data_IF_799549023259
#
_entry.id   IF_799549023259
#
_cell.length_a   1.000
_cell.length_b   1.000
_cell.length_c   1.000
_cell.angle_alpha   90.00
_cell.angle_beta   90.00
_cell.angle_gamma   90.00
#
_symmetry.space_group_name_H-M   'P 1'
#
loop_
_entity.id
_entity.type
_entity.pdbx_description
1 polymer ?
#
# COMPACT_ATOMS: atom_id res chain seq x y z
N UNK A 1 -1.94 1.48 -9.83
CA UNK A 1 -3.37 2.40 -9.85
C UNK A 1 -3.21 3.88 -9.90
N UNK A 2 -3.64 4.78 -10.95
CA UNK A 2 -3.59 6.37 -10.19
C UNK A 2 -4.12 6.40 -9.68
N UNK A 3 -3.65 7.41 -8.72
CA UNK A 3 -4.01 7.96 -7.17
C UNK A 3 -4.44 9.37 -7.83
N UNK A 4 -6.07 9.49 -7.69
CA UNK A 4 -6.64 10.78 -7.86
C UNK A 4 -6.50 11.88 -6.78
N UNK A 5 -6.07 13.26 -7.38
CA UNK A 5 -5.85 14.08 -6.35
C UNK A 5 -5.01 14.03 -5.55
N UNK A 6 -3.67 13.33 -5.58
CA UNK A 6 -2.48 13.08 -4.84
C UNK A 6 -1.48 12.85 -6.02
N UNK A 7 0.10 13.26 -5.50
CA UNK A 7 0.86 12.30 -6.37
C UNK A 7 1.83 11.18 -5.55
N UNK A 8 2.43 10.79 -6.29
CA UNK A 8 3.20 9.58 -5.71
C UNK A 8 4.56 10.19 -5.56
N UNK A 9 5.32 9.70 -4.31
CA UNK A 9 6.36 10.08 -4.26
C UNK A 9 7.17 9.30 -3.10
N UNK A 10 8.81 9.13 -2.91
CA UNK A 10 9.30 8.43 -1.69
C UNK A 10 8.19 8.76 -0.68
N UNK A 11 8.45 7.75 0.05
CA UNK A 11 8.66 8.06 1.49
C UNK A 11 10.01 9.02 2.01
N UNK A 12 9.62 9.81 2.99
CA UNK A 12 10.28 10.53 3.79
C UNK A 12 10.69 12.10 3.10
N UNK A 13 10.36 12.02 1.77
CA UNK A 13 10.82 12.88 0.80
C UNK A 13 9.70 14.28 1.46
N UNK A 14 9.62 15.17 2.46
CA UNK A 14 8.20 16.17 2.57
C UNK A 14 7.52 15.22 3.16
N UNK A 15 8.37 14.52 4.23
CA UNK A 15 6.63 13.86 4.83
C UNK A 15 5.70 14.53 5.60
N UNK A 16 6.00 15.56 5.72
CA UNK A 16 4.04 16.75 6.04
C UNK A 16 3.37 17.18 4.63
N UNK A 17 4.13 16.88 3.44
CA UNK A 17 3.00 16.97 2.43
C UNK A 17 1.72 16.13 2.14
N UNK A 18 0.80 16.75 2.96
CA UNK A 18 -0.17 15.55 2.55
C UNK A 18 -0.96 15.80 1.27
N UNK A 19 -0.03 16.22 0.04
CA UNK A 19 -0.33 15.87 -1.40
C UNK A 19 -0.17 14.91 -2.03
N UNK A 20 1.12 14.07 -1.08
CA UNK A 20 1.79 13.36 -1.70
C UNK A 20 1.85 12.34 -0.89
N UNK A 21 2.55 11.07 -2.10
CA UNK A 21 2.36 9.52 -1.11
C UNK A 21 2.65 8.05 -1.60
N UNK A 22 3.09 7.47 -0.88
CA UNK A 22 3.43 6.07 -1.89
C UNK A 22 2.74 5.10 -1.33
N UNK A 23 2.76 3.58 -2.10
CA UNK A 23 2.35 2.09 -1.76
C UNK A 23 2.37 1.68 -1.02
N UNK A 24 1.78 0.73 -0.61
CA UNK A 24 2.06 -0.78 0.01
C UNK A 24 0.97 -1.38 -0.23
N UNK A 25 1.35 -3.01 -0.30
CA UNK A 25 0.81 -4.23 -0.09
C UNK A 25 0.90 -4.67 0.79
N UNK A 26 -0.62 -5.25 1.47
CA UNK A 26 -0.90 -5.79 2.30
C UNK A 26 -1.40 -7.38 2.39
N UNK A 27 -1.00 -8.17 2.36
CA UNK A 27 -1.05 -9.71 2.27
C UNK A 27 -2.39 -10.42 3.11
N UNK A 28 -3.42 -10.90 2.83
CA UNK A 28 -4.27 -11.64 3.90
C UNK A 28 -4.86 -10.42 4.39
N UNK A 29 -4.84 -9.07 4.41
CA UNK A 29 -5.48 -8.01 5.29
C UNK A 29 -6.19 -6.82 4.80
N UNK A 30 -6.92 -6.37 5.64
CA UNK A 30 -7.96 -5.17 5.16
C UNK A 30 -6.94 -3.83 5.26
N UNK A 31 -7.62 -2.70 4.71
CA UNK A 31 -6.81 -1.38 4.77
C UNK A 31 -6.88 -1.05 6.04
N UNK A 32 -5.47 -0.22 6.47
CA UNK A 32 -5.24 0.35 7.88
C UNK A 32 -6.44 2.16 7.66
N UNK A 33 -6.80 2.32 9.17
CA UNK A 33 -7.88 3.33 9.10
C UNK A 33 -6.52 4.51 8.82
N UNK A 34 -7.62 5.78 8.58
CA UNK A 34 -7.08 7.13 8.43
C UNK A 34 -5.99 7.05 9.19
N UNK A 35 -4.92 7.95 9.21
CA UNK A 35 -3.53 8.47 9.73
C UNK A 35 -2.63 7.16 10.98
N UNK A 36 -3.47 5.58 10.92
CA UNK A 36 -2.45 5.01 11.42
C UNK A 36 -0.95 4.32 10.55
N UNK A 37 -0.12 4.13 11.39
CA UNK A 37 1.24 4.16 10.72
C UNK A 37 0.67 2.42 10.37
N UNK A 38 1.44 2.33 9.18
CA UNK A 38 1.56 0.68 8.45
C UNK A 38 3.21 0.18 9.08
N UNK A 39 2.93 -0.60 9.27
CA UNK A 39 3.59 -1.53 10.10
C UNK A 39 5.05 -2.25 8.91
N UNK A 40 6.02 -2.11 9.32
CA UNK A 40 7.29 -2.28 8.84
C UNK A 40 7.47 -4.29 8.91
N UNK A 41 6.70 -5.15 8.41
CA UNK A 41 6.86 -6.73 8.80
C UNK A 41 6.61 -7.44 7.31
N UNK A 42 6.86 -8.71 7.22
CA UNK A 42 7.03 -9.41 6.57
C UNK A 42 5.05 -9.26 5.95
N UNK A 43 4.57 -9.06 6.26
CA UNK A 43 2.64 -9.21 5.66
C UNK A 43 2.53 -7.94 5.03
N UNK A 44 3.49 -6.66 5.26
CA UNK A 44 3.26 -5.39 4.39
C UNK A 44 4.40 -4.73 3.64
N UNK A 45 4.13 -5.02 2.73
CA UNK A 45 5.69 -4.71 1.75
C UNK A 45 5.60 -3.56 1.23
N UNK A 46 6.61 -2.70 1.06
CA UNK A 46 6.82 -1.38 1.17
C UNK A 46 7.09 -0.92 -0.01
N UNK A 47 6.63 -0.11 -0.96
CA UNK A 47 6.89 0.64 -1.99
C UNK A 47 7.04 1.97 -2.21
N UNK A 48 8.49 2.28 -1.14
CA UNK A 48 8.55 3.42 -0.63
C UNK A 48 9.30 4.43 -1.59
N UNK A 49 9.85 3.75 -2.97
CA UNK A 49 10.49 4.94 -3.66
C UNK A 49 9.68 5.46 -4.69
N UNK A 50 8.16 4.74 -4.45
CA UNK A 50 7.37 5.69 -5.61
C UNK A 50 6.94 4.77 -6.64
N UNK A 51 7.26 3.66 -6.09
CA UNK A 51 7.07 2.51 -7.07
C UNK A 51 5.83 2.11 -7.63
N UNK A 52 5.07 2.32 -9.08
CA UNK A 52 3.81 1.97 -9.20
C UNK A 52 3.32 0.85 -10.00
N UNK A 53 3.99 -0.10 -9.86
CA UNK A 53 4.03 -2.04 -10.20
C UNK A 53 4.97 -2.08 -9.08
N UNK A 54 4.94 -3.85 -8.63
CA UNK A 54 5.82 -4.84 -7.91
C UNK A 54 5.63 -6.44 -8.73
N UNK A 55 6.28 -7.34 -8.39
CA UNK A 55 5.80 -8.49 -8.49
C UNK A 55 5.76 -9.24 -7.17
N UNK A 56 4.63 -10.04 -6.75
CA UNK A 56 4.53 -10.36 -5.31
C UNK A 56 4.13 -12.12 -5.83
N UNK A 57 5.51 -12.53 -4.80
CA UNK A 57 5.46 -14.04 -4.47
C UNK A 57 4.54 -14.65 -3.92
N UNK A 58 3.08 -15.43 -3.89
CA UNK A 58 2.67 -16.04 -2.94
C UNK A 58 2.83 -17.79 -3.10
N UNK A 59 2.30 -18.32 -1.97
CA UNK A 59 1.60 -19.79 -1.88
C UNK A 59 0.39 -20.46 -2.79
N UNK A 60 0.93 -21.35 -3.28
CA UNK A 60 -0.67 -21.73 -3.54
C UNK A 60 -2.47 -21.93 -2.74
N UNK A 61 -3.16 -21.34 -2.85
CA UNK A 61 -4.42 -20.97 -1.98
C UNK A 61 -4.88 -19.86 -2.73
N UNK A 62 -5.95 -19.33 -1.82
CA UNK A 62 -6.84 -18.27 -2.09
C UNK A 62 -5.71 -16.82 -0.86
N UNK A 63 -5.68 -15.63 -1.53
CA UNK A 63 -5.46 -14.59 -1.34
C UNK A 63 -6.04 -13.21 -0.97
N UNK A 64 -5.79 -12.55 -0.11
CA UNK A 64 -6.26 -10.98 -0.41
C UNK A 64 -5.29 -10.02 -0.69
N UNK A 65 -5.09 -9.35 -1.73
CA UNK A 65 -4.53 -8.14 -1.71
C UNK A 65 -4.73 -6.93 -1.81
N UNK A 66 -4.36 -5.88 -0.63
CA UNK A 66 -4.51 -4.98 -0.40
C UNK A 66 -4.01 -3.66 -0.88
N UNK A 67 -3.96 -2.93 -1.90
CA UNK A 67 -3.17 -1.63 -2.39
C UNK A 67 -3.18 -0.53 -1.59
N UNK A 68 -2.54 -0.16 -0.38
CA UNK A 68 -3.20 0.99 0.30
C UNK A 68 -1.79 1.86 0.14
N UNK A 69 -2.49 2.96 -0.53
CA UNK A 69 -1.72 4.46 -0.12
C UNK A 69 -1.68 5.30 1.27
N UNK A 70 -0.06 5.57 1.50
CA UNK A 70 0.24 6.18 2.81
C UNK A 70 0.92 7.43 2.19
N UNK A 71 1.05 8.37 3.52
CA UNK A 71 1.98 9.64 3.42
C UNK A 71 3.85 9.49 3.16
N UNK A 72 4.32 10.31 3.21
CA UNK A 72 5.62 10.40 3.58
C UNK A 72 6.28 9.23 4.57
N UNK A 73 5.11 9.69 5.66
CA UNK A 73 5.66 8.71 7.19
C UNK A 73 4.98 7.45 7.76
N UNK A 74 4.64 6.56 6.56
CA UNK A 74 3.96 5.54 6.21
C UNK A 74 2.59 5.36 7.02
N UNK A 75 2.18 6.82 7.28
CA UNK A 75 0.50 6.70 7.77
C UNK A 75 -0.36 6.69 6.72
N UNK A 76 -1.64 5.70 7.11
CA UNK A 76 -2.66 5.52 5.90
C UNK A 76 -3.68 6.30 5.12
N UNK A 77 -3.70 6.77 4.35
CA UNK A 77 -4.53 7.37 3.62
C UNK A 77 -6.09 7.46 3.72
N UNK A 78 -6.20 6.02 4.94
CA UNK A 78 -7.67 5.29 5.16
C UNK A 78 -7.82 4.53 4.19
N UNK A 79 -9.00 3.48 4.27
CA UNK A 79 -9.96 2.94 3.30
C UNK A 79 -10.38 3.58 2.31
N UNK A 80 -10.56 4.32 2.09
CA UNK A 80 -10.76 5.28 0.67
C UNK A 80 -10.10 5.43 -0.21
N UNK A 81 -8.31 5.52 -0.12
CA UNK A 81 -7.37 5.37 -0.37
C UNK A 81 -6.51 3.78 -0.53
N UNK A 82 -7.71 3.07 -0.95
CA UNK A 82 -7.23 1.35 -1.16
C UNK A 82 -8.16 0.92 -1.75
N UNK A 83 -7.46 -0.34 -2.49
CA UNK A 83 -8.00 -1.29 -3.61
C UNK A 83 -7.80 -2.63 -2.97
N UNK A 84 -8.58 -3.63 -2.50
CA UNK A 84 -8.91 -4.85 -2.46
C UNK A 84 -8.66 -5.88 -3.78
N UNK A 85 -8.16 -6.73 -3.76
CA UNK A 85 -8.74 -7.99 -4.95
C UNK A 85 -8.09 -9.50 -3.97
N UNK A 86 -9.55 -9.97 -4.75
CA UNK A 86 -8.93 -11.70 -4.35
C UNK A 86 -8.32 -12.12 -5.24
N UNK A 87 -7.64 -13.12 -5.16
CA UNK A 87 -6.88 -13.85 -6.44
C UNK A 87 -6.55 -15.36 -5.55
N UNK A 88 -6.56 -16.83 -6.80
CA UNK A 88 -6.25 -17.72 -6.15
C UNK A 88 -4.88 -17.97 -7.12
N UNK A 89 -3.77 -18.67 -6.30
CA UNK A 89 -2.67 -19.14 -6.98
C UNK A 89 -2.79 -20.64 -7.13
N UNK A 90 -2.61 -21.07 -7.99
CA UNK A 90 -2.55 -22.36 -8.91
C UNK A 90 -1.33 -22.63 -8.49
N UNK A 91 -1.12 -24.38 -8.27
CA UNK A 91 0.04 -24.50 -8.82
C UNK A 91 0.48 -24.73 -10.22
#
# INVERSE_FOLDING_TARGET
MNVNGLKIRPAGEDAEDKKTGHHHILINMAAFPEGQAIPNDAQHLHYGKGQTEAEVTLPPGEHTITLQFADGAHRSYGPKMSKTIKVTVVK
#
